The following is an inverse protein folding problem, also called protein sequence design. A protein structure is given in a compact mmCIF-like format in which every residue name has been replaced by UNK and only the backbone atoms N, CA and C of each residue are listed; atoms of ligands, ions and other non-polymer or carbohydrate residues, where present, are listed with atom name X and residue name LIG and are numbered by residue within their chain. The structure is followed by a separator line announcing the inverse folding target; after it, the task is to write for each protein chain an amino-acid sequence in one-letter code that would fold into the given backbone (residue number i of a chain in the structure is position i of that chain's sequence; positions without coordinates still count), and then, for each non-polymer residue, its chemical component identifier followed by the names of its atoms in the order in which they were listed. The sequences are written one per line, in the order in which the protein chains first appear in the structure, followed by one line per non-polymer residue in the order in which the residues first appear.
data_IF_788818174301
#
_entry.id   IF_788818174301
#
_cell.length_a   1.000
_cell.length_b   1.000
_cell.length_c   1.000
_cell.angle_alpha   90.00
_cell.angle_beta   90.00
_cell.angle_gamma   90.00
#
_symmetry.space_group_name_H-M   'P 1'
#
loop_
_entity.id
_entity.type
_entity.pdbx_description
1 polymer ?
#
# COMPACT_ATOMS: atom_id res chain seq x y z
N UNK A 1 -35.78 40.93 -12.43
CA UNK A 1 -34.71 40.25 -13.37
C UNK A 1 -34.34 38.63 -12.24
N UNK A 2 -35.08 37.91 -12.22
CA UNK A 2 -34.46 36.40 -11.31
C UNK A 2 -33.10 35.92 -11.83
N UNK A 3 -32.26 35.92 -10.75
CA UNK A 3 -31.15 34.93 -10.88
C UNK A 3 -31.66 33.44 -10.57
N UNK A 4 -31.22 32.91 -11.79
CA UNK A 4 -31.50 31.51 -11.72
C UNK A 4 -30.38 31.00 -10.61
N UNK A 5 -31.21 29.41 -9.73
CA UNK A 5 -30.39 29.05 -9.11
C UNK A 5 -29.52 27.59 -9.58
N UNK A 6 -28.52 28.00 -9.54
CA UNK A 6 -27.06 26.62 -9.92
C UNK A 6 -27.49 25.62 -9.74
N UNK A 7 -27.26 24.72 -10.42
CA UNK A 7 -27.42 23.00 -10.91
C UNK A 7 -26.33 22.57 -10.25
N UNK A 8 -27.14 21.73 -8.79
CA UNK A 8 -26.29 21.43 -7.91
C UNK A 8 -25.84 19.97 -8.73
N UNK A 9 -24.12 20.02 -8.68
CA UNK A 9 -23.40 18.63 -8.80
C UNK A 9 -23.97 17.45 -8.33
N UNK A 10 -24.38 16.93 -9.13
CA UNK A 10 -25.32 15.12 -8.65
C UNK A 10 -23.96 14.42 -8.83
N UNK A 11 -23.34 14.24 -7.62
CA UNK A 11 -22.07 13.40 -7.91
C UNK A 11 -22.21 12.49 -7.57
N UNK A 12 -21.55 11.43 -8.20
CA UNK A 12 -22.32 9.86 -7.98
C UNK A 12 -21.55 9.27 -6.75
N UNK A 13 -21.58 9.07 -6.27
CA UNK A 13 -21.56 7.22 -4.97
C UNK A 13 -21.77 6.49 -6.12
N UNK A 14 -20.21 6.50 -6.42
CA UNK A 14 -19.78 5.19 -7.57
C UNK A 14 -19.92 3.44 -7.08
N UNK A 15 -20.75 3.22 -6.48
CA UNK A 15 -21.15 2.19 -6.03
C UNK A 15 -21.68 1.22 -7.40
N UNK A 16 -21.29 0.13 -7.32
CA UNK A 16 -21.77 -0.64 -8.42
C UNK A 16 -23.72 -1.22 -8.21
N UNK A 17 -24.31 -1.23 -9.29
CA UNK A 17 -25.82 -1.21 -9.46
C UNK A 17 -25.70 -2.19 -8.36
N UNK A 18 -26.68 -2.02 -7.42
CA UNK A 18 -26.78 -3.02 -6.46
C UNK A 18 -27.21 -4.45 -7.56
N UNK A 19 -27.06 -5.61 -6.96
CA UNK A 19 -27.60 -6.55 -7.99
C UNK A 19 -29.07 -6.70 -7.85
N UNK A 20 -29.69 -6.86 -8.66
CA UNK A 20 -31.07 -7.17 -9.08
C UNK A 20 -31.54 -7.91 -8.19
N UNK A 21 -32.10 -7.46 -7.47
CA UNK A 21 -33.45 -7.90 -6.38
C UNK A 21 -33.60 -8.97 -6.37
N UNK A 22 -32.92 -10.12 -5.75
CA UNK A 22 -32.85 -11.69 -5.52
C UNK A 22 -31.70 -12.22 -6.20
N UNK A 23 -30.63 -11.55 -6.42
CA UNK A 23 -29.07 -12.61 -6.70
C UNK A 23 -28.48 -12.28 -5.80
N UNK A 24 -27.85 -13.53 -4.71
CA UNK A 24 -27.09 -13.09 -3.92
C UNK A 24 -25.41 -13.09 -4.11
N UNK A 25 -24.35 -12.07 -3.89
CA UNK A 25 -23.18 -11.48 -4.51
C UNK A 25 -22.34 -12.82 -4.13
N UNK A 26 -21.42 -13.06 -5.09
CA UNK A 26 -20.23 -13.87 -4.89
C UNK A 26 -18.97 -13.31 -4.51
N UNK A 27 -18.20 -13.96 -3.36
CA UNK A 27 -17.10 -13.32 -3.13
C UNK A 27 -15.97 -14.35 -3.26
N UNK A 28 -15.02 -14.14 -3.53
CA UNK A 28 -13.83 -14.76 -3.56
C UNK A 28 -12.99 -14.39 -2.61
N UNK A 29 -12.72 -15.49 -1.43
CA UNK A 29 -11.52 -15.17 -0.47
C UNK A 29 -10.66 -16.27 -0.65
N UNK A 30 -9.43 -15.32 -0.40
CA UNK A 30 -8.15 -15.82 -0.97
C UNK A 30 -7.46 -15.88 0.68
N UNK A 31 -7.22 -17.33 1.21
CA UNK A 31 -6.15 -17.11 2.81
C UNK A 31 -5.03 -17.70 2.14
N UNK A 32 -4.10 -16.44 2.79
CA UNK A 32 -2.41 -16.90 2.83
C UNK A 32 -2.19 -18.31 4.04
N UNK A 33 -2.14 -19.52 3.40
CA UNK A 33 -1.34 -20.30 4.46
C UNK A 33 -0.44 -20.75 5.41
N UNK A 34 0.48 -20.06 4.76
CA UNK A 34 1.86 -19.37 5.33
C UNK A 34 1.79 -18.59 7.02
N UNK A 35 0.68 -17.99 7.16
CA UNK A 35 0.44 -17.46 8.33
C UNK A 35 0.38 -18.36 9.69
N UNK A 36 1.08 -18.74 10.74
CA UNK A 36 0.77 -19.61 11.97
C UNK A 36 -0.60 -19.49 12.71
N UNK A 37 -1.45 -18.37 12.59
CA UNK A 37 -2.12 -17.65 13.25
C UNK A 37 -3.75 -17.98 12.21
N UNK A 38 -3.55 -17.92 11.00
CA UNK A 38 -4.33 -17.51 10.09
C UNK A 38 -5.53 -18.47 9.96
N UNK A 39 -5.34 -19.95 10.19
CA UNK A 39 -6.79 -20.88 10.10
C UNK A 39 -7.85 -20.62 11.03
N UNK A 40 -7.12 -20.55 12.14
CA UNK A 40 -8.21 -20.36 13.09
C UNK A 40 -9.37 -18.91 12.96
N UNK A 41 -8.05 -17.72 13.57
CA UNK A 41 -8.61 -16.58 13.27
C UNK A 41 -9.44 -16.16 11.76
N UNK A 42 -8.94 -16.80 10.46
CA UNK A 42 -9.50 -16.58 9.56
C UNK A 42 -11.23 -17.61 9.69
N UNK A 43 -11.49 -18.44 10.47
CA UNK A 43 -12.53 -19.33 10.35
C UNK A 43 -13.84 -18.32 11.04
N UNK A 44 -13.10 -17.51 12.14
CA UNK A 44 -14.30 -16.62 12.74
C UNK A 44 -14.65 -15.90 11.16
N UNK A 45 -14.12 -15.28 10.96
CA UNK A 45 -14.30 -13.81 9.85
C UNK A 45 -14.92 -14.18 8.51
N UNK A 46 -14.50 -15.56 7.81
CA UNK A 46 -15.21 -16.21 7.17
C UNK A 46 -16.53 -17.07 7.29
N UNK A 47 -16.43 -17.54 8.67
CA UNK A 47 -18.09 -18.10 9.27
C UNK A 47 -18.93 -16.95 9.10
N UNK A 48 -18.37 -15.22 9.61
CA UNK A 48 -19.07 -14.36 9.67
C UNK A 48 -19.69 -13.59 8.27
N UNK A 49 -19.12 -13.93 7.23
CA UNK A 49 -19.16 -13.73 6.31
C UNK A 49 -20.04 -14.62 5.49
N UNK A 50 -19.81 -15.88 5.23
CA UNK A 50 -21.10 -17.38 5.16
C UNK A 50 -22.25 -17.19 6.05
N UNK A 51 -22.08 -16.40 6.92
CA UNK A 51 -23.39 -16.18 7.61
C UNK A 51 -24.81 -15.28 7.24
N UNK A 52 -24.20 -14.57 6.32
CA UNK A 52 -24.59 -13.14 5.12
C UNK A 52 -25.06 -13.91 4.23
N UNK A 53 -26.87 -14.12 4.36
CA UNK A 53 -27.82 -14.66 3.31
C UNK A 53 -27.45 -14.32 1.90
N UNK A 54 -27.62 -12.94 1.69
CA UNK A 54 -27.42 -12.40 0.29
C UNK A 54 -25.67 -12.42 -0.24
N UNK A 55 -25.20 -13.53 0.76
CA UNK A 55 -23.30 -14.14 0.19
C UNK A 55 -22.98 -15.00 -0.13
N UNK A 56 -22.28 -15.49 -1.10
CA UNK A 56 -22.51 -16.58 -1.12
C UNK A 56 -20.63 -16.68 -1.45
N UNK A 57 -19.82 -17.15 -0.92
CA UNK A 57 -18.62 -17.01 -0.20
C UNK A 57 -17.77 -18.32 -1.47
N UNK A 58 -16.96 -18.39 -2.00
CA UNK A 58 -15.67 -19.15 -2.62
C UNK A 58 -14.53 -18.70 -1.67
N UNK A 59 -14.04 -19.94 -1.29
CA UNK A 59 -12.74 -19.69 -0.42
C UNK A 59 -11.39 -21.21 -1.70
N UNK A 60 -10.27 -20.07 -1.60
CA UNK A 60 -9.80 -20.73 -2.61
C UNK A 60 -7.92 -20.11 -1.19
N UNK A 61 -7.59 -21.77 -1.11
CA UNK A 61 -6.09 -21.48 -0.37
C UNK A 61 -4.88 -21.06 -1.25
N UNK A 62 -4.49 -20.25 -1.25
CA UNK A 62 -3.19 -19.89 -1.86
C UNK A 62 -1.93 -20.18 -0.69
N UNK A 63 -1.34 -21.14 -1.84
CA UNK A 63 0.14 -21.46 -0.96
C UNK A 63 1.25 -20.71 -1.43
N UNK A 64 1.48 -20.02 -2.31
CA UNK A 64 2.23 -19.65 -3.42
C UNK A 64 1.82 -18.02 -3.54
N UNK A 65 2.10 -16.96 -3.01
CA UNK A 65 2.15 -15.62 -3.31
C UNK A 65 1.92 -15.21 -4.74
N UNK A 66 2.95 -15.70 -5.64
CA UNK A 66 3.02 -15.03 -6.83
C UNK A 66 1.57 -15.60 -7.94
N UNK A 67 1.08 -16.53 -7.37
CA UNK A 67 -0.45 -18.02 -7.82
C UNK A 67 -1.36 -16.64 -7.77
N UNK A 68 -1.69 -15.60 -6.84
CA UNK A 68 -2.81 -15.07 -5.98
C UNK A 68 -3.43 -14.09 -7.50
N UNK A 69 -2.36 -13.03 -8.21
CA UNK A 69 -3.00 -12.79 -9.04
C UNK A 69 -3.73 -13.73 -10.21
N UNK A 70 -3.25 -14.41 -10.50
CA UNK A 70 -3.63 -15.34 -11.51
C UNK A 70 -5.23 -15.69 -11.24
N UNK A 71 -5.26 -16.16 -10.13
CA UNK A 71 -6.22 -17.37 -8.93
C UNK A 71 -7.51 -15.84 -9.40
N UNK A 72 -7.23 -14.47 -9.31
CA UNK A 72 -8.17 -13.32 -9.11
C UNK A 72 -8.65 -13.15 -10.55
N UNK A 73 -7.89 -13.27 -11.61
CA UNK A 73 -8.37 -13.46 -12.66
C UNK A 73 -9.03 -14.29 -12.97
N UNK A 74 -9.01 -15.85 -12.54
CA UNK A 74 -9.47 -16.69 -13.35
C UNK A 74 -10.95 -16.69 -12.84
N UNK A 75 -11.33 -16.13 -11.65
CA UNK A 75 -12.58 -16.10 -10.88
C UNK A 75 -13.46 -14.32 -11.62
N UNK A 76 -12.66 -13.65 -12.22
CA UNK A 76 -13.26 -12.39 -12.69
C UNK A 76 -14.85 -12.43 -13.23
N UNK A 77 -15.56 -13.11 -13.77
CA UNK A 77 -16.50 -13.59 -14.43
C UNK A 77 -17.57 -13.84 -13.37
N UNK A 78 -17.02 -14.91 -12.43
CA UNK A 78 -17.87 -15.52 -11.14
C UNK A 78 -18.10 -15.04 -10.30
N UNK A 79 -17.57 -13.87 -9.67
CA UNK A 79 -17.12 -13.50 -8.77
C UNK A 79 -18.03 -12.04 -8.87
N UNK A 80 -18.33 -10.81 -7.33
CA UNK A 80 -18.69 -9.62 -7.42
C UNK A 80 -17.90 -8.87 -6.97
N UNK A 81 -16.38 -10.04 -5.84
CA UNK A 81 -15.57 -9.45 -5.28
C UNK A 81 -14.95 -10.02 -4.67
N UNK A 82 -13.50 -9.67 -4.51
CA UNK A 82 -12.05 -10.03 -3.88
C UNK A 82 -11.65 -9.72 -2.83
N UNK A 83 -12.22 -11.03 -1.80
CA UNK A 83 -12.02 -10.85 -0.09
C UNK A 83 -10.50 -11.12 0.24
N UNK A 84 -9.12 -10.69 0.54
CA UNK A 84 -7.81 -10.79 0.76
C UNK A 84 -7.76 -11.18 2.42
N UNK A 85 -7.15 -12.00 2.62
CA UNK A 85 -6.91 -12.53 4.13
C UNK A 85 -5.10 -12.38 4.20
N UNK A 86 -4.51 -11.23 4.96
CA UNK A 86 -3.60 -11.69 4.93
C UNK A 86 -2.72 -10.05 5.21
N UNK A 87 -1.33 -10.42 5.51
CA UNK A 87 -0.50 -8.90 5.62
C UNK A 87 -0.03 -8.14 4.15
N UNK A 88 1.09 -7.33 3.96
CA UNK A 88 1.42 -6.31 3.30
C UNK A 88 1.67 -7.45 1.87
N UNK A 89 2.38 -8.80 1.98
CA UNK A 89 2.83 -8.93 1.38
C UNK A 89 2.00 -9.69 0.27
N UNK A 90 0.74 -10.09 1.01
CA UNK A 90 -0.96 -11.08 0.42
C UNK A 90 -1.24 -9.64 -0.44
N UNK A 91 -1.05 -8.60 0.00
CA UNK A 91 -2.37 -7.54 -0.63
C UNK A 91 -1.22 -7.23 -1.84
N UNK A 92 0.40 -7.21 -1.62
CA UNK A 92 0.74 -7.06 -3.17
C UNK A 92 1.16 -7.56 -3.86
N UNK A 93 0.85 -9.28 -4.01
CA UNK A 93 0.77 -10.22 -4.39
C UNK A 93 -0.44 -10.15 -5.34
N UNK A 94 -2.00 -9.72 -4.45
CA UNK A 94 -3.18 -9.99 -5.19
C UNK A 94 -3.13 -8.59 -6.11
N UNK A 95 -2.47 -7.54 -5.91
CA UNK A 95 -2.75 -6.04 -6.29
C UNK A 95 -3.14 -6.24 -8.01
N UNK A 96 -1.74 -6.93 -8.59
CA UNK A 96 -2.15 -6.94 -10.31
C UNK A 96 -3.85 -7.53 -10.73
N UNK A 97 -3.67 -9.03 -10.08
CA UNK A 97 -5.30 -9.70 -10.18
C UNK A 97 -6.14 -8.21 -9.41
N UNK A 98 -6.61 -8.20 -8.93
CA UNK A 98 -7.12 -6.90 -9.01
C UNK A 98 -7.66 -5.37 -9.65
N UNK A 99 -6.33 -4.93 -10.13
CA UNK A 99 -6.25 -4.09 -10.62
C UNK A 99 -6.75 -4.20 -11.80
N UNK A 100 -6.36 -5.45 -12.67
CA UNK A 100 -6.77 -5.92 -14.07
C UNK A 100 -7.89 -6.52 -14.07
N UNK A 101 -9.11 -6.76 -12.94
CA UNK A 101 -9.94 -7.10 -12.95
C UNK A 101 -11.34 -6.55 -12.49
N UNK A 102 -11.04 -5.09 -12.04
CA UNK A 102 -11.71 -4.43 -11.76
C UNK A 102 -12.43 -4.70 -10.56
N UNK A 103 -12.23 -5.93 -9.71
CA UNK A 103 -13.07 -6.45 -8.50
C UNK A 103 -13.06 -5.91 -7.35
N UNK A 104 -14.18 -4.97 -6.70
CA UNK A 104 -13.68 -4.50 -5.67
C UNK A 104 -13.15 -5.56 -4.68
N UNK A 105 -11.96 -5.09 -3.18
CA UNK A 105 -11.56 -5.47 -2.42
C UNK A 105 -12.09 -5.60 -1.17
N UNK A 106 -12.16 -6.32 -0.48
CA UNK A 106 -12.10 -6.67 0.59
C UNK A 106 -10.81 -6.94 1.71
N UNK A 107 -10.56 -6.75 2.36
CA UNK A 107 -9.19 -6.49 3.66
C UNK A 107 -9.44 -7.11 4.57
N UNK A 108 -8.99 -8.24 4.74
CA UNK A 108 -8.22 -9.17 6.26
C UNK A 108 -7.65 -8.66 6.65
N UNK A 109 -7.08 -7.99 8.17
CA UNK A 109 -5.82 -7.58 8.53
C UNK A 109 -5.32 -8.64 9.01
N UNK A 110 -4.46 -9.76 8.48
CA UNK A 110 -3.87 -10.72 9.17
C UNK A 110 -2.30 -10.85 9.61
N UNK A 111 -1.91 -9.57 8.81
CA UNK A 111 -0.86 -9.45 8.78
C UNK A 111 0.15 -9.02 10.17
N UNK A 112 1.43 -8.32 10.46
CA UNK A 112 1.92 -7.83 11.69
C UNK A 112 1.95 -5.91 11.25
N UNK A 113 1.68 -5.46 9.81
CA UNK A 113 2.11 -4.44 10.12
C UNK A 113 0.75 -3.56 9.04
N UNK A 114 0.00 -4.27 7.94
CA UNK A 114 -1.05 -4.60 7.27
C UNK A 114 -1.48 -2.79 7.53
N UNK A 115 0.02 -1.90 6.65
CA UNK A 115 -0.10 -0.91 6.09
C UNK A 115 -0.92 0.00 5.52
N UNK A 116 -1.23 -0.87 4.61
CA UNK A 116 -2.59 -0.53 3.97
C UNK A 116 -3.70 -0.49 4.48
N UNK A 117 -4.87 -1.39 5.29
CA UNK A 117 -5.21 -1.44 6.07
C UNK A 117 -5.73 -0.38 7.20
N UNK A 118 -4.02 -0.02 7.83
CA UNK A 118 -4.31 1.50 8.34
C UNK A 118 -4.67 2.41 8.21
N UNK A 119 -3.88 2.70 6.67
CA UNK A 119 -4.29 3.62 5.79
C UNK A 119 -5.79 4.15 5.55
N UNK A 120 -6.53 2.80 5.21
CA UNK A 120 -7.53 2.79 4.70
C UNK A 120 -8.89 2.90 6.18
N UNK A 121 -8.26 2.52 7.48
CA UNK A 121 -8.92 3.00 8.43
C UNK A 121 -9.48 1.76 8.76
N UNK A 122 -9.29 0.31 8.32
CA UNK A 122 -9.59 -0.48 8.56
C UNK A 122 -9.11 -1.48 9.74
N UNK A 123 -9.95 -2.00 10.78
CA UNK A 123 -9.43 -2.07 12.13
C UNK A 123 -8.82 -3.52 11.90
N UNK A 124 -8.05 -4.09 12.80
CA UNK A 124 -7.20 -5.01 13.16
C UNK A 124 -8.17 -6.45 13.44
N UNK A 125 -8.91 -5.78 14.06
CA UNK A 125 -10.26 -6.77 14.45
C UNK A 125 -10.66 -7.47 12.87
N UNK A 126 -10.77 -9.04 13.14
CA UNK A 126 -11.62 -9.04 11.41
C UNK A 126 -12.90 -9.00 11.67
N UNK A 127 -13.38 -9.19 12.93
CA UNK A 127 -15.37 -9.48 12.38
C UNK A 127 -15.49 -8.12 11.97
N UNK A 128 -14.70 -6.73 12.45
CA UNK A 128 -15.25 -5.59 12.45
C UNK A 128 -14.91 -5.33 10.80
N UNK A 129 -13.63 -6.05 10.49
CA UNK A 129 -13.69 -5.54 9.16
C UNK A 129 -14.27 -6.28 7.86
N UNK A 130 -14.66 -7.28 8.74
CA UNK A 130 -15.86 -8.22 7.69
C UNK A 130 -16.96 -7.28 7.60
N UNK A 131 -17.83 -6.61 8.78
CA UNK A 131 -18.50 -5.96 8.46
C UNK A 131 -18.49 -4.45 7.43
N UNK A 132 -17.60 -4.36 7.12
CA UNK A 132 -16.67 -2.81 6.61
C UNK A 132 -17.12 -3.25 5.08
N UNK A 133 -16.76 -4.96 4.45
CA UNK A 133 -17.16 -5.44 3.95
C UNK A 133 -18.73 -6.03 3.24
N UNK A 134 -19.33 -6.22 4.23
CA UNK A 134 -20.79 -6.50 4.54
C UNK A 134 -21.75 -5.28 4.22
N UNK A 135 -21.56 -3.82 4.93
CA UNK A 135 -21.87 -3.11 4.71
C UNK A 135 -21.76 -2.28 3.06
N UNK A 136 -20.62 -2.99 2.27
CA UNK A 136 -20.66 -2.45 1.22
C UNK A 136 -19.93 -0.85 0.67
N UNK A 137 -19.62 -0.46 1.32
CA UNK A 137 -19.26 1.09 0.63
C UNK A 137 -17.81 1.02 0.44
N UNK A 138 -17.77 1.23 -0.89
CA UNK A 138 -16.43 1.02 -1.59
C UNK A 138 -15.77 2.71 -1.56
N UNK A 139 -14.52 2.70 -1.87
CA UNK A 139 -13.49 4.01 -2.70
C UNK A 139 -12.66 3.24 -3.74
N UNK A 140 -12.63 4.42 -4.45
CA UNK A 140 -11.48 3.72 -5.69
C UNK A 140 -10.27 4.89 -4.73
N UNK A 141 -9.31 3.70 -4.90
CA UNK A 141 -7.66 4.12 -3.95
C UNK A 141 -6.84 4.17 -5.42
N UNK A 142 -5.52 4.82 -5.61
CA UNK A 142 -4.52 4.74 -6.43
C UNK A 142 -3.58 4.05 -6.00
N UNK A 143 -2.75 3.24 -7.35
CA UNK A 143 -1.44 2.12 -6.88
C UNK A 143 -0.30 3.18 -7.33
N UNK A 144 0.84 2.72 -6.55
CA UNK A 144 1.70 3.25 -7.44
C UNK A 144 2.60 1.57 -8.51
N UNK A 145 2.97 2.19 -9.47
CA UNK A 145 3.54 1.02 -10.16
C UNK A 145 5.12 1.56 -10.60
N UNK A 146 6.03 0.21 -10.33
CA UNK A 146 7.79 0.56 -11.10
C UNK A 146 7.59 -0.92 -11.63
N UNK A 147 8.30 -0.28 -13.17
CA UNK A 147 8.29 -1.17 -13.81
C UNK A 147 7.21 -2.09 -14.30
N UNK A 148 5.84 -1.34 -14.47
CA UNK A 148 4.90 -3.00 -14.72
C UNK A 148 4.41 -3.66 -13.37
N UNK A 149 5.24 -2.97 -11.88
CA UNK A 149 4.85 -3.83 -10.75
C UNK A 149 4.03 -2.73 -9.72
N UNK A 150 2.71 -3.23 -9.28
CA UNK A 150 2.06 -1.99 -8.70
C UNK A 150 2.48 -2.57 -7.00
N UNK A 151 2.45 -1.39 -6.57
CA UNK A 151 2.83 -1.34 -4.79
C UNK A 151 1.75 -0.13 -4.50
N UNK A 152 1.72 -0.46 -3.03
CA UNK A 152 0.56 0.50 -2.54
C UNK A 152 1.04 1.52 -1.48
N UNK A 153 2.27 0.98 -1.01
CA UNK A 153 2.18 2.22 -0.14
C UNK A 153 4.01 3.03 -0.36
N UNK A 154 5.10 1.92 -0.51
CA UNK A 154 6.33 2.69 -1.08
C UNK A 154 7.09 1.65 -2.18
N UNK A 155 7.98 2.11 -2.67
CA UNK A 155 9.13 1.21 -3.43
C UNK A 155 10.27 2.83 -2.98
N UNK A 156 11.54 1.46 -2.98
CA UNK A 156 13.03 2.27 -2.66
C UNK A 156 13.54 1.92 -3.12
N UNK A 157 14.80 2.25 -3.34
CA UNK A 157 16.00 2.37 -3.69
C UNK A 157 17.17 2.96 -3.04
N UNK A 158 18.09 2.26 -2.70
CA UNK A 158 19.25 1.72 -1.85
C UNK A 158 18.84 1.81 -0.24
N UNK A 159 19.39 2.19 0.52
CA UNK A 159 19.84 1.50 2.17
C UNK A 159 18.53 0.48 2.35
N UNK A 160 17.00 0.96 2.22
CA UNK A 160 15.62 0.00 2.57
C UNK A 160 15.64 -1.16 1.21
N UNK A 161 15.97 -1.43 0.01
CA UNK A 161 16.48 -2.29 -0.39
C UNK A 161 17.86 -3.03 -0.22
N UNK A 162 18.92 -2.57 0.45
CA UNK A 162 19.92 -3.33 1.20
C UNK A 162 19.39 -4.14 2.61
N UNK A 163 18.43 -3.10 3.18
CA UNK A 163 17.94 -4.01 4.88
C UNK A 163 16.75 -5.13 4.29
N UNK A 164 15.68 -4.88 3.08
CA UNK A 164 15.10 -6.03 2.73
C UNK A 164 15.57 -7.05 1.95
N UNK A 165 17.17 -7.06 1.51
CA UNK A 165 18.23 -8.36 1.06
C UNK A 165 18.33 -9.32 2.44
N UNK A 166 19.07 -8.30 2.93
CA UNK A 166 19.98 -8.55 4.24
C UNK A 166 19.15 -9.11 5.51
N UNK A 167 17.67 -8.41 5.88
CA UNK A 167 16.91 -8.70 7.17
C UNK A 167 15.53 -9.41 6.44
N UNK A 168 16.08 -11.14 6.36
CA UNK A 168 14.92 -11.82 5.67
C UNK A 168 14.10 -12.41 7.38
N UNK A 169 12.84 -12.18 6.95
CA UNK A 169 11.53 -12.34 8.18
C UNK A 169 12.04 -13.87 8.69
N UNK A 170 12.57 -14.41 7.85
CA UNK A 170 13.74 -15.74 8.65
C UNK A 170 14.79 -15.71 9.43
N UNK A 171 15.63 -14.24 9.02
CA UNK A 171 16.19 -14.45 10.34
C UNK A 171 15.76 -13.50 11.24
N UNK A 172 14.94 -12.69 11.42
CA UNK A 172 14.18 -12.48 12.58
C UNK A 172 13.43 -13.42 13.31
N UNK A 173 12.42 -14.56 12.76
CA UNK A 173 12.47 -15.88 13.55
C UNK A 173 13.51 -16.28 14.17
N UNK A 174 14.39 -16.58 13.68
CA UNK A 174 15.81 -17.32 14.19
C UNK A 174 16.42 -17.01 14.81
N UNK A 175 17.11 -15.13 15.03
CA UNK A 175 17.52 -14.68 15.80
C UNK A 175 16.80 -13.70 17.22
N UNK A 176 15.94 -13.48 16.54
CA UNK A 176 14.90 -12.73 17.52
C UNK A 176 15.36 -11.05 17.39
N UNK A 177 14.47 -10.26 18.20
CA UNK A 177 14.25 -8.84 17.38
C UNK A 177 16.00 -8.74 17.79
N UNK A 178 16.78 -8.77 19.04
CA UNK A 178 18.43 -8.09 19.03
C UNK A 178 18.55 -8.87 18.05
N UNK A 179 18.84 -9.67 17.41
CA UNK A 179 19.81 -10.32 16.61
C UNK A 179 19.22 -9.82 15.00
N UNK A 180 18.17 -9.33 14.77
CA UNK A 180 17.76 -8.33 13.48
C UNK A 180 18.19 -6.91 14.04
N UNK A 181 17.87 -6.28 15.05
CA UNK A 181 18.30 -5.42 15.33
C UNK A 181 20.24 -5.02 15.25
N UNK A 182 21.16 -5.77 15.71
CA UNK A 182 22.91 -5.86 15.14
C UNK A 182 22.90 -6.08 13.37
N UNK A 183 21.91 -7.14 12.76
CA UNK A 183 22.05 -7.31 11.54
C UNK A 183 21.54 -5.49 10.67
N UNK A 184 20.98 -5.17 11.19
CA UNK A 184 20.10 -3.77 10.32
C UNK A 184 21.50 -2.52 10.72
N UNK A 185 22.17 -2.64 11.96
CA UNK A 185 22.74 -1.85 12.51
C UNK A 185 24.17 -2.05 11.99
N UNK A 186 24.69 -3.23 11.13
CA UNK A 186 25.71 -3.62 10.61
C UNK A 186 25.23 -3.16 8.66
N UNK A 187 24.28 -3.12 8.23
CA UNK A 187 24.01 -3.16 6.88
C UNK A 187 24.03 -1.49 6.82
N UNK A 188 23.29 -0.71 8.18
CA UNK A 188 23.60 0.52 8.53
C UNK A 188 24.94 1.56 8.32
N UNK A 189 26.04 0.68 9.08
CA UNK A 189 27.19 0.77 8.90
C UNK A 189 27.94 0.91 7.66
N UNK A 190 27.39 0.11 6.60
CA UNK A 190 28.27 -0.15 5.54
C UNK A 190 27.52 0.65 4.47
N UNK A 191 26.29 1.32 4.87
CA UNK A 191 25.43 2.21 3.90
C UNK A 191 26.38 3.04 3.16
N UNK A 192 26.69 3.30 1.91
CA UNK A 192 27.26 4.56 1.16
C UNK A 192 26.33 4.96 0.18
N UNK A 193 26.32 6.31 -0.04
CA UNK A 193 25.80 7.07 -1.00
C UNK A 193 25.56 6.61 -2.23
N UNK A 194 25.03 6.87 -3.49
CA UNK A 194 25.03 6.28 -4.32
C UNK A 194 24.76 7.80 -5.32
N UNK A 195 25.22 7.66 -6.49
CA UNK A 195 24.68 8.60 -7.87
C UNK A 195 23.22 8.48 -8.27
N UNK A 196 22.17 9.09 -8.68
CA UNK A 196 21.30 8.51 -9.32
C UNK A 196 20.90 10.38 -10.41
N UNK A 197 20.13 10.21 -11.27
CA UNK A 197 19.37 11.43 -12.02
C UNK A 197 17.77 10.60 -11.58
N UNK A 198 17.34 11.46 -10.96
CA UNK A 198 15.61 11.29 -10.89
C UNK A 198 15.06 12.57 -11.98
N UNK A 199 14.14 12.01 -12.57
CA UNK A 199 13.50 12.84 -13.66
C UNK A 199 12.03 12.54 -13.41
N UNK A 200 11.48 13.69 -13.41
CA UNK A 200 10.26 13.93 -12.83
C UNK A 200 9.52 14.54 -14.53
N UNK A 201 8.30 14.85 -14.77
CA UNK A 201 7.69 16.25 -16.43
C UNK A 201 8.48 17.41 -16.00
N UNK A 202 8.71 17.92 -14.86
CA UNK A 202 9.40 19.58 -14.84
C UNK A 202 10.77 19.42 -14.45
N UNK A 203 11.36 18.21 -13.85
CA UNK A 203 12.49 18.42 -13.06
C UNK A 203 13.55 17.83 -13.35
N UNK A 204 15.06 17.55 -14.37
CA UNK A 204 16.07 16.60 -13.78
C UNK A 204 17.07 17.28 -12.91
N UNK A 205 16.73 16.29 -11.58
CA UNK A 205 18.30 15.95 -10.60
C UNK A 205 18.77 15.34 -10.68
N UNK A 206 20.60 15.83 -10.70
CA UNK A 206 21.26 14.43 -10.18
C UNK A 206 21.41 14.90 -8.64
N UNK A 207 21.46 13.79 -7.79
CA UNK A 207 21.71 13.47 -6.48
C UNK A 207 22.82 12.22 -6.31
N UNK A 208 23.58 12.80 -5.30
CA UNK A 208 23.98 12.15 -4.39
C UNK A 208 23.49 11.36 -2.59
N UNK A 209 22.70 10.45 -2.64
CA UNK A 209 21.88 9.90 -2.00
C UNK A 209 22.29 8.78 -1.15
N UNK A 210 21.93 8.47 -0.10
CA UNK A 210 21.82 7.04 0.47
C UNK A 210 20.62 6.01 0.31
N UNK A 211 19.25 6.79 -0.42
CA UNK A 211 18.15 6.25 -0.44
C UNK A 211 17.07 7.23 -1.01
N UNK A 212 16.14 6.52 -2.31
CA UNK A 212 15.22 7.24 -3.21
C UNK A 212 14.06 6.63 -2.62
N UNK A 213 12.97 7.20 -2.25
CA UNK A 213 11.57 6.45 -1.65
C UNK A 213 10.81 7.10 -2.34
N UNK A 214 9.62 6.90 -3.09
CA UNK A 214 8.65 6.83 -3.90
C UNK A 214 7.17 6.40 -3.21
N UNK A 215 6.61 7.26 -2.52
CA UNK A 215 5.43 6.55 -1.98
C UNK A 215 4.09 6.66 -2.44
N UNK A 216 3.05 6.08 -2.13
CA UNK A 216 1.74 6.25 -2.37
C UNK A 216 0.75 6.76 -1.10
N UNK A 217 0.44 7.95 -1.35
CA UNK A 217 -0.43 7.99 -0.37
C UNK A 217 0.42 8.59 1.34
N UNK A 218 -0.45 8.68 2.74
CA UNK A 218 0.22 9.27 3.45
C UNK A 218 1.36 8.53 4.42
N UNK A 219 1.91 6.95 4.23
CA UNK A 219 2.82 6.15 5.33
C UNK A 219 3.58 5.70 4.38
N UNK A 220 5.19 6.31 5.00
CA UNK A 220 6.74 5.39 4.49
C UNK A 220 7.01 4.55 5.62
N UNK A 221 7.49 3.96 5.34
CA UNK A 221 8.41 3.04 6.14
C UNK A 221 8.00 2.50 7.97
N UNK A 222 7.13 2.11 8.31
CA UNK A 222 6.79 1.50 9.31
C UNK A 222 5.60 2.69 9.99
N UNK A 223 4.83 2.97 9.72
CA UNK A 223 3.96 4.34 10.21
C UNK A 223 4.62 5.98 10.09
N UNK A 224 5.54 6.17 9.10
CA UNK A 224 6.25 7.39 9.21
C UNK A 224 5.15 8.12 8.09
N UNK A 225 4.47 9.09 8.66
CA UNK A 225 4.18 10.34 7.87
C UNK A 225 4.81 11.29 7.43
N UNK A 226 5.04 11.79 6.25
CA UNK A 226 6.29 12.43 5.67
C UNK A 226 5.46 13.88 5.42
N UNK A 227 4.66 13.76 5.10
CA UNK A 227 3.57 14.40 3.96
C UNK A 227 2.14 14.14 5.17
N UNK A 228 1.54 15.04 5.77
CA UNK A 228 0.45 14.77 6.93
C UNK A 228 -0.81 15.12 5.67
N UNK A 229 -0.42 15.47 5.02
CA UNK A 229 -1.45 16.04 3.98
C UNK A 229 -1.82 15.23 2.55
N UNK A 230 -0.68 14.17 2.69
CA UNK A 230 -0.71 13.17 1.27
C UNK A 230 -1.58 12.00 1.63
N UNK A 231 -3.13 11.73 1.22
CA UNK A 231 -4.02 10.92 0.44
C UNK A 231 -3.52 9.94 -0.47
N UNK A 232 -4.62 8.43 -0.53
CA UNK A 232 -4.00 7.12 -1.15
C UNK A 232 -4.71 7.81 -2.67
N UNK A 233 -5.60 8.80 -2.57
CA UNK A 233 -6.33 9.11 -3.69
C UNK A 233 -5.89 10.35 -4.24
N UNK A 234 -5.05 11.23 -4.48
CA UNK A 234 -4.96 12.00 -4.48
C UNK A 234 -4.46 12.38 -6.26
N UNK A 235 -3.78 11.40 -7.06
CA UNK A 235 -2.99 10.81 -8.25
C UNK A 235 -2.19 11.41 -7.93
N UNK A 236 -1.43 11.03 -7.13
CA UNK A 236 0.09 12.03 -7.06
C UNK A 236 0.95 11.16 -6.32
N UNK A 237 2.56 10.66 -6.70
CA UNK A 237 3.40 9.83 -5.98
C UNK A 237 4.53 11.08 -5.30
N UNK A 238 4.94 10.78 -4.17
CA UNK A 238 5.61 11.49 -3.47
C UNK A 238 7.31 10.92 -3.41
N UNK A 239 7.75 11.79 -4.23
CA UNK A 239 9.53 10.75 -4.00
C UNK A 239 10.63 11.91 -2.80
N UNK A 240 10.93 11.05 -1.82
CA UNK A 240 12.23 11.50 -1.34
C UNK A 240 13.18 10.86 -1.29
N UNK A 241 14.51 11.93 -1.51
CA UNK A 241 15.98 11.39 -1.59
C UNK A 241 16.57 12.10 -0.29
N UNK A 242 17.35 11.35 0.37
CA UNK A 242 18.29 11.49 1.51
C UNK A 242 19.23 11.93 1.17
N UNK A 243 19.89 12.95 0.72
CA UNK A 243 20.79 13.53 0.22
C UNK A 243 21.91 14.07 1.46
N UNK A 244 21.72 13.14 2.62
CA UNK A 244 22.93 13.14 3.51
C UNK A 244 24.36 13.09 3.34
N UNK A 245 25.22 13.81 4.20
CA UNK A 245 26.58 13.69 4.02
C UNK A 245 27.25 12.52 5.11
N UNK A 246 26.60 12.08 5.91
CA UNK A 246 26.90 10.93 6.82
C UNK A 246 26.13 9.92 7.13
N UNK A 247 26.09 8.30 7.49
CA UNK A 247 25.44 7.75 7.73
C UNK A 247 24.69 7.85 9.22
N UNK A 248 25.27 8.52 10.06
CA UNK A 248 25.03 8.61 11.25
C UNK A 248 23.94 9.49 11.26
N UNK A 249 23.49 10.65 10.42
CA UNK A 249 22.68 11.51 10.84
C UNK A 249 21.00 10.84 10.26
N UNK A 250 20.97 9.54 9.98
CA UNK A 250 20.33 8.94 9.81
C UNK A 250 19.47 8.20 10.82
N UNK A 251 20.21 7.67 11.79
CA UNK A 251 20.30 7.02 13.22
C UNK A 251 19.23 8.52 14.21
N UNK A 252 19.75 9.54 13.98
CA UNK A 252 19.39 10.44 14.31
C UNK A 252 17.81 10.81 14.00
N UNK A 253 17.44 11.28 12.43
CA UNK A 253 16.60 10.58 11.40
C UNK A 253 15.32 9.67 11.87
N UNK A 254 15.72 8.75 12.55
CA UNK A 254 15.13 7.31 13.28
C UNK A 254 14.18 7.79 14.70
N UNK A 255 15.42 8.40 15.19
CA UNK A 255 14.87 8.92 16.75
C UNK A 255 14.19 9.87 16.36
N UNK A 256 14.19 11.28 15.93
CA UNK A 256 13.74 12.03 15.56
C UNK A 256 11.84 11.82 14.80
N UNK A 257 12.07 10.79 14.38
CA UNK A 257 11.05 10.31 13.24
C UNK A 257 10.12 9.48 14.72
N UNK A 258 10.48 8.87 15.63
CA UNK A 258 9.88 8.45 16.31
C UNK A 258 9.22 8.71 17.14
N UNK A 259 9.81 10.41 17.49
CA UNK A 259 8.89 11.54 18.20
C UNK A 259 8.01 12.73 17.71
N UNK A 260 8.14 12.11 16.66
CA UNK A 260 6.74 12.75 15.84
C UNK A 260 7.22 14.79 15.48
N UNK A 261 8.55 14.83 15.73
CA UNK A 261 9.43 15.81 15.18
C UNK A 261 9.36 16.31 13.94
N UNK A 262 8.41 16.91 13.02
CA UNK A 262 9.09 17.33 11.24
C UNK A 262 10.43 18.29 11.95
N UNK A 263 11.28 17.50 11.64
CA UNK A 263 12.84 18.56 11.45
C UNK A 263 12.69 18.38 9.92
N UNK A 264 12.73 20.09 9.53
CA UNK A 264 12.74 20.52 8.49
C UNK A 264 13.88 20.18 7.98
N UNK A 265 14.68 19.14 7.63
CA UNK A 265 15.51 18.70 7.08
C UNK A 265 16.04 19.24 5.85
N UNK A 266 16.94 20.16 5.64
CA UNK A 266 17.48 20.63 4.95
C UNK A 266 18.34 19.70 3.65
N UNK A 267 18.71 18.27 4.28
CA UNK A 267 19.43 17.51 3.30
C UNK A 267 18.45 16.13 3.17
N UNK A 268 17.02 16.86 3.00
CA UNK A 268 15.74 15.70 2.22
C UNK A 268 15.51 16.20 0.88
N UNK A 269 15.74 15.68 -0.20
CA UNK A 269 14.76 16.76 -1.12
C UNK A 269 13.19 15.59 -1.49
N UNK A 270 12.28 16.43 -1.13
CA UNK A 270 10.42 15.96 -1.70
C UNK A 270 10.39 16.45 -3.30
N UNK A 271 9.52 15.63 -3.08
CA UNK A 271 9.04 16.04 -4.85
C UNK A 271 7.89 15.33 -5.00
N UNK A 272 6.58 16.27 -5.52
CA UNK A 272 5.29 15.45 -5.66
C UNK A 272 4.94 15.31 -7.49
N UNK A 273 4.69 13.90 -8.05
CA UNK A 273 4.33 14.16 -9.20
C UNK A 273 3.82 12.82 -9.60
N UNK A 274 3.22 12.86 -10.64
CA UNK A 274 2.65 11.64 -11.41
C UNK A 274 3.60 10.65 -11.96
N UNK A 275 4.67 11.03 -12.14
CA UNK A 275 5.68 10.10 -12.83
C UNK A 275 6.89 10.31 -12.15
N UNK A 276 8.22 8.98 -12.08
CA UNK A 276 9.61 9.41 -11.51
C UNK A 276 10.40 8.43 -12.87
N UNK A 277 11.20 8.79 -13.03
CA UNK A 277 12.24 8.22 -13.55
C UNK A 277 13.80 8.26 -12.55
N UNK A 278 14.15 6.79 -11.61
CA UNK A 278 15.25 6.79 -11.44
C UNK A 278 16.36 6.29 -12.32
N UNK A 279 17.22 6.86 -13.07
CA UNK A 279 18.43 6.31 -13.29
C UNK A 279 19.54 6.21 -12.26
N UNK A 280 20.07 5.07 -12.54
CA UNK A 280 21.50 4.96 -11.57
C UNK A 280 22.60 4.43 -12.56
N UNK A 281 23.75 5.14 -12.38
CA UNK A 281 25.47 4.32 -12.89
C UNK A 281 25.61 2.36 -12.79
N UNK A 282 25.52 2.32 -11.58
CA UNK A 282 24.78 0.67 -11.24
C UNK A 282 23.66 -0.25 -11.52
N UNK A 283 23.56 -0.71 -11.90
CA UNK A 283 22.18 -1.51 -11.37
C UNK A 283 21.49 -1.59 -9.97
N UNK A 284 20.10 -0.86 -9.03
CA UNK A 284 20.37 -1.11 -7.84
C UNK A 284 18.67 -2.01 -7.89
N UNK A 285 18.85 -2.72 -6.59
CA UNK A 285 17.12 -3.39 -6.47
C UNK A 285 16.60 -2.35 -6.46
N UNK A 286 15.36 -2.84 -6.48
CA UNK A 286 14.32 -1.23 -6.24
C UNK A 286 13.33 -2.62 -5.28
N UNK A 287 13.50 -2.27 -4.10
CA UNK A 287 12.37 -2.43 -2.42
C UNK A 287 11.16 -2.35 -3.35
N UNK A 288 9.81 -3.19 -3.25
CA UNK A 288 8.39 -2.30 -2.98
C UNK A 288 7.78 -2.89 -1.59
N UNK A 289 6.93 -2.16 -1.42
CA UNK A 289 6.07 -3.19 0.30
C UNK A 289 7.03 -4.13 1.02
N UNK A 290 8.36 -4.11 1.08
CA UNK A 290 8.94 -4.57 1.44
C UNK A 290 9.62 -5.84 0.97
N UNK A 291 9.20 -6.44 -0.52
CA UNK A 291 10.00 -7.12 -1.61
C UNK A 291 11.01 -6.68 -2.58
N UNK A 292 11.66 -7.12 -2.88
CA UNK A 292 12.71 -6.96 -3.96
C UNK A 292 12.01 -7.26 -5.34
N UNK A 293 11.75 -6.05 -5.98
CA UNK A 293 10.70 -6.64 -7.25
C UNK A 293 11.33 -6.24 -8.62
N UNK A 294 12.03 -5.25 -8.78
CA UNK A 294 13.16 -5.02 -10.09
C UNK A 294 14.21 -3.78 -9.68
N UNK A 295 14.91 -3.64 -10.64
CA UNK A 295 15.99 -2.79 -10.38
C UNK A 295 15.86 -1.73 -11.80
N UNK A 296 17.19 -0.34 -11.00
CA UNK A 296 17.14 0.58 -12.10
C UNK A 296 17.56 0.36 -13.16
N UNK A 297 17.51 0.62 -14.50
CA UNK A 297 16.46 1.88 -14.64
C UNK A 297 14.92 1.94 -13.52
N UNK A 298 14.45 2.41 -13.25
CA UNK A 298 13.22 2.37 -12.45
C UNK A 298 12.63 3.82 -12.61
N UNK A 299 11.30 3.38 -13.29
CA UNK A 299 9.79 4.15 -14.50
C UNK A 299 9.20 3.83 -13.32
N UNK A 300 8.94 4.92 -12.31
CA UNK A 300 7.62 5.35 -11.33
C UNK A 300 6.42 5.40 -11.82
N UNK A 301 5.21 5.49 -11.74
CA UNK A 301 3.79 6.11 -12.27
C UNK A 301 2.71 5.74 -11.46
N UNK A 302 1.67 6.88 -11.09
CA UNK A 302 0.60 6.60 -10.08
C UNK A 302 -0.59 5.83 -11.22
N UNK A 303 -0.61 4.74 -10.99
CA UNK A 303 -2.65 4.31 -11.19
C UNK A 303 -3.46 4.71 -10.65
N UNK A 304 -4.08 6.32 -11.29
CA UNK A 304 -4.96 6.64 -10.46
C UNK A 304 -6.31 6.41 -10.64
N UNK A 305 -7.51 5.61 -9.11
CA UNK A 305 -8.39 5.30 -8.91
C UNK A 305 -8.55 4.07 -9.76
N UNK A 306 -6.86 3.20 -9.08
CA UNK A 306 -6.67 1.84 -10.21
C UNK A 306 -7.69 0.91 -8.72
N UNK A 307 -8.14 0.86 -7.71
CA UNK A 307 -8.01 0.28 -6.80
C UNK A 307 -9.33 0.09 -6.34
N UNK A 308 -10.39 -0.41 -6.48
CA UNK A 308 -11.91 -0.07 -5.50
C UNK A 308 -11.80 -1.12 -4.26
N UNK A 309 -11.60 -0.61 -3.24
CA UNK A 309 -11.79 -1.03 -1.74
C UNK A 309 -13.05 -1.12 -0.62
N UNK A 310 -13.16 -1.25 0.15
CA UNK A 310 -14.28 -2.05 0.83
C UNK A 310 -13.73 -1.07 2.26
N UNK A 311 -14.64 0.56 2.47
CA UNK A 311 -13.77 1.47 3.75
C UNK A 311 -14.93 1.64 4.30
N UNK A 312 -14.47 2.01 5.91
CA UNK A 312 -15.58 2.32 6.58
C UNK A 312 -16.41 3.38 6.15
N UNK A 313 -17.32 3.50 7.34
CA UNK A 313 -17.99 4.78 6.89
C UNK A 313 -17.68 6.56 7.93
N UNK A 314 -16.68 6.34 8.48
CA UNK A 314 -15.90 6.82 9.38
C UNK A 314 -14.87 7.93 8.42
N UNK A 315 -14.49 9.26 8.61
CA UNK A 315 -13.69 9.85 7.79
C UNK A 315 -12.21 9.21 8.16
N UNK A 316 -11.53 8.81 6.71
CA UNK A 316 -10.35 8.30 7.39
C UNK A 316 -9.01 9.01 7.10
N UNK A 317 -8.28 9.63 7.58
CA UNK A 317 -6.86 10.56 7.73
C UNK A 317 -5.97 9.93 6.22
N UNK A 318 -6.53 9.22 5.84
CA UNK A 318 -5.62 8.52 3.88
C UNK A 318 -6.08 9.04 3.10
N UNK A 319 -7.69 9.07 3.11
CA UNK A 319 -8.13 9.39 1.97
C UNK A 319 -9.32 11.00 2.05
N UNK A 320 -10.04 11.49 0.94
CA UNK A 320 -10.33 12.97 1.42
C UNK A 320 -11.59 12.11 1.34
N UNK A 321 -11.93 13.02 2.16
CA UNK A 321 -13.56 13.35 2.52
C UNK A 321 -14.76 12.52 1.54
N UNK A 322 -16.16 12.91 1.42
CA UNK A 322 -16.96 12.48 0.37
C UNK A 322 -17.06 12.98 -0.35
N UNK A 323 -16.58 14.28 -0.40
CA UNK A 323 -16.63 15.74 -1.40
C UNK A 323 -15.05 16.08 -1.99
N UNK A 324 -14.48 15.33 -1.77
CA UNK A 324 -13.08 15.39 -2.23
C UNK A 324 -12.11 16.47 -1.05
N UNK A 325 -12.94 16.63 -0.25
CA UNK A 325 -12.08 17.83 0.76
C UNK A 325 -10.74 16.87 1.11
N UNK A 326 -10.05 17.70 1.90
CA UNK A 326 -8.78 17.35 2.59
C UNK A 326 -9.19 16.29 3.96
N UNK A 327 -8.79 15.48 4.44
CA UNK A 327 -8.35 14.80 5.64
C UNK A 327 -8.43 15.32 6.77
N UNK A 328 -9.74 15.18 7.96
CA UNK A 328 -9.28 15.99 8.77
C UNK A 328 -8.54 15.56 9.82
N UNK A 329 -7.98 16.88 10.30
CA UNK A 329 -6.46 16.87 10.91
C UNK A 329 -6.49 15.83 11.98
#
# INVERSE_FOLDING_TARGET
MTAEPGEAAEEATNAPPPPARGVARRALVLVNGKSRRAPEMMETAVSKLDAYEDLEIVVEDCHDPETLGDVIRSHRDDVDMVVVGGGDGTMNAAARGIIDTGLPLGILPLGTANDLARTLGIPEDLEAAADIILRGRTRLIDCGEVNGRPFFNVASIGLSADLARELTRDLKRRFGRFGYAIAAARVLARARPFRATIECPQERARVTTFQIAVGNGRYYGGGMAVDETATIDDATLHLYSLEMRRPMELLLLAGAFRSGRHVAFQDVRSRAATEFTVTTRKSRSVNADGELITKTPAHFKVLARAVRVFVPDAPTPGLHGPNGEPPPA
#
